data_IF_882750347155
#
_entry.id   IF_882750347155
#
_cell.length_a   1.000
_cell.length_b   1.000
_cell.length_c   1.000
_cell.angle_alpha   90.00
_cell.angle_beta   90.00
_cell.angle_gamma   90.00
#
_symmetry.space_group_name_H-M   'P 1'
#
loop_
_entity.id
_entity.type
_entity.pdbx_description
1 polymer ?
#
# COMPACT_ATOMS: atom_id res chain seq x y z
N UNK A 1 46.91 -7.84 19.52
CA UNK A 1 46.45 -6.87 18.26
C UNK A 1 46.02 -7.87 17.17
N UNK A 2 45.45 -8.16 16.52
CA UNK A 2 45.17 -9.39 15.69
C UNK A 2 45.60 -8.22 13.80
N UNK A 3 46.15 -9.04 13.03
CA UNK A 3 46.27 -8.72 11.56
C UNK A 3 45.33 -9.03 10.69
N UNK A 4 45.53 -7.38 9.83
CA UNK A 4 44.21 -8.05 8.97
C UNK A 4 44.95 -8.04 7.95
N UNK A 5 45.28 -9.39 7.25
CA UNK A 5 45.49 -9.48 5.58
C UNK A 5 45.31 -9.85 5.02
N UNK A 6 43.83 -10.08 5.19
CA UNK A 6 43.12 -10.64 3.67
C UNK A 6 42.17 -9.67 2.96
N UNK A 7 42.57 -9.72 2.16
CA UNK A 7 42.11 -8.03 1.23
C UNK A 7 40.77 -9.03 0.22
N UNK A 8 39.61 -8.12 0.38
CA UNK A 8 38.46 -8.03 -0.55
C UNK A 8 38.68 -6.94 -1.44
N UNK A 9 38.40 -6.98 -2.62
CA UNK A 9 38.14 -6.13 -3.71
C UNK A 9 36.63 -6.46 -4.90
N UNK A 10 35.87 -5.55 -4.37
CA UNK A 10 34.55 -5.36 -4.94
C UNK A 10 34.65 -4.20 -6.08
N UNK A 11 33.78 -4.53 -7.40
CA UNK A 11 33.62 -3.63 -8.35
C UNK A 11 32.72 -3.23 -8.57
N UNK A 12 32.11 -2.04 -8.73
CA UNK A 12 31.36 -1.17 -8.71
C UNK A 12 30.40 0.08 -9.69
N UNK A 13 29.69 -0.31 -9.87
CA UNK A 13 28.94 0.63 -11.04
C UNK A 13 29.04 2.18 -10.32
N UNK A 14 29.23 3.54 -11.11
CA UNK A 14 29.41 4.82 -10.88
C UNK A 14 27.75 4.92 -9.64
N UNK A 15 26.91 4.14 -10.00
CA UNK A 15 25.92 5.02 -9.74
C UNK A 15 25.93 4.64 -8.45
N UNK A 16 26.26 2.83 -7.99
CA UNK A 16 26.27 2.15 -6.69
C UNK A 16 27.39 3.16 -5.68
N UNK A 17 28.20 3.06 -6.67
CA UNK A 17 29.92 4.37 -5.75
C UNK A 17 28.74 5.53 -5.24
N UNK A 18 27.95 5.93 -5.89
CA UNK A 18 27.32 7.41 -5.78
C UNK A 18 26.65 7.33 -4.15
N UNK A 19 25.81 6.10 -4.37
CA UNK A 19 24.97 5.46 -3.19
C UNK A 19 25.72 5.27 -2.00
N UNK A 20 26.70 4.64 -1.95
CA UNK A 20 27.47 4.05 -0.80
C UNK A 20 28.30 5.45 -0.63
N UNK A 21 28.64 6.34 -1.18
CA UNK A 21 29.33 7.47 -0.68
C UNK A 21 28.43 8.75 -0.10
N UNK A 22 27.44 8.44 -0.38
CA UNK A 22 26.47 9.47 0.23
C UNK A 22 25.87 8.77 1.50
N UNK A 23 25.79 7.36 1.75
CA UNK A 23 25.16 6.81 3.25
C UNK A 23 26.50 6.33 3.88
N UNK A 24 27.98 6.70 3.28
CA UNK A 24 29.32 6.64 4.34
C UNK A 24 28.85 8.19 4.70
N UNK A 25 28.88 9.23 3.81
CA UNK A 25 28.61 10.67 4.74
C UNK A 25 27.98 10.60 5.56
N UNK A 26 26.79 10.20 5.24
CA UNK A 26 25.45 9.93 6.62
C UNK A 26 25.90 9.73 7.48
N UNK A 27 26.66 8.41 7.61
CA UNK A 27 27.02 7.95 9.26
C UNK A 27 28.62 8.45 9.82
N UNK A 28 29.03 9.62 9.30
CA UNK A 28 30.17 10.22 10.11
C UNK A 28 31.33 9.11 9.73
N UNK A 29 31.51 8.28 8.72
CA UNK A 29 32.97 7.52 8.63
C UNK A 29 33.30 8.17 7.53
N UNK A 30 34.76 8.99 7.70
CA UNK A 30 35.53 9.42 6.66
C UNK A 30 36.36 8.51 5.68
N UNK A 31 36.57 6.88 6.14
CA UNK A 31 37.43 6.29 5.73
C UNK A 31 36.36 4.89 5.05
N UNK A 32 36.24 4.76 3.14
CA UNK A 32 35.41 3.76 2.52
C UNK A 32 35.50 2.44 3.49
N UNK A 33 36.76 1.97 3.39
CA UNK A 33 36.82 0.76 4.51
C UNK A 33 36.28 0.88 5.47
N UNK A 34 36.70 1.15 6.58
CA UNK A 34 35.75 1.21 7.62
C UNK A 34 34.37 1.47 7.42
N UNK A 35 33.86 2.17 6.73
CA UNK A 35 32.19 1.99 6.35
C UNK A 35 31.66 0.57 5.58
N UNK A 36 32.67 0.24 4.77
CA UNK A 36 32.35 -0.99 4.16
C UNK A 36 32.48 -2.41 4.99
N UNK A 37 33.64 -2.29 6.26
CA UNK A 37 33.72 -3.33 7.05
C UNK A 37 32.76 -3.15 7.66
N UNK A 38 32.32 -1.90 8.73
CA UNK A 38 31.18 -1.89 9.40
C UNK A 38 29.99 -2.53 9.01
N UNK A 39 29.42 -1.90 7.34
CA UNK A 39 28.27 -2.83 6.79
C UNK A 39 28.17 -4.18 6.38
N UNK A 40 29.64 -4.89 6.17
CA UNK A 40 29.89 -6.32 6.03
C UNK A 40 29.65 -7.14 7.14
N UNK A 41 30.27 -6.63 8.37
CA UNK A 41 30.32 -7.10 9.82
C UNK A 41 28.68 -6.82 10.07
N UNK A 42 28.42 -5.56 10.57
CA UNK A 42 26.75 -5.52 11.35
C UNK A 42 26.08 -4.62 10.48
N UNK A 43 25.91 -5.06 9.14
CA UNK A 43 24.71 -4.60 8.21
C UNK A 43 23.85 -5.73 8.43
N UNK A 44 22.29 -5.32 8.28
CA UNK A 44 21.21 -5.96 8.48
C UNK A 44 21.29 -6.65 7.15
N UNK A 45 20.97 -7.88 6.91
CA UNK A 45 20.51 -8.43 5.66
C UNK A 45 18.73 -8.80 5.80
N UNK A 46 17.65 -7.37 5.50
CA UNK A 46 16.63 -7.85 6.16
C UNK A 46 16.28 -8.70 4.62
N UNK A 47 15.67 -10.17 4.98
CA UNK A 47 14.68 -10.75 4.23
C UNK A 47 13.14 -10.02 4.55
N UNK A 48 12.24 -9.49 3.57
CA UNK A 48 11.07 -9.29 4.15
C UNK A 48 10.36 -10.62 3.09
N UNK A 49 9.59 -11.65 4.31
CA UNK A 49 9.20 -12.16 3.99
C UNK A 49 7.31 -11.72 4.02
N UNK A 50 7.27 -11.82 3.03
CA UNK A 50 5.79 -11.01 2.10
C UNK A 50 4.85 -12.10 2.32
N UNK A 51 4.93 -13.14 2.53
CA UNK A 51 3.89 -13.96 2.76
C UNK A 51 2.55 -14.24 2.86
N UNK A 52 2.16 -13.32 4.31
CA UNK A 52 1.34 -13.01 4.91
C UNK A 52 0.68 -11.95 4.63
N UNK A 53 1.76 -10.90 3.85
CA UNK A 53 1.12 -9.44 2.70
C UNK A 53 0.13 -10.37 1.78
N UNK A 54 0.45 -11.50 1.20
CA UNK A 54 -0.59 -12.13 -0.17
C UNK A 54 -1.78 -12.88 0.31
N UNK A 55 -1.66 -13.12 1.36
CA UNK A 55 -2.91 -13.46 2.14
C UNK A 55 -3.99 -12.64 2.54
N UNK A 56 -3.96 -11.51 2.80
CA UNK A 56 -4.29 -10.55 3.32
C UNK A 56 -5.09 -9.46 2.05
N UNK A 57 -4.26 -9.45 0.69
CA UNK A 57 -4.36 -9.17 -0.29
C UNK A 57 -5.61 -10.07 -1.02
N UNK A 58 -6.08 -11.31 -0.86
CA UNK A 58 -6.77 -11.88 -1.32
C UNK A 58 -8.02 -12.09 -0.27
N UNK A 59 -7.91 -11.83 1.05
CA UNK A 59 -9.33 -11.59 1.54
C UNK A 59 -9.67 -10.24 0.99
N UNK A 60 -9.03 -9.18 0.81
CA UNK A 60 -9.26 -7.98 0.79
C UNK A 60 -10.24 -7.83 -1.13
N UNK A 61 -9.40 -8.32 -1.50
CA UNK A 61 -10.30 -8.75 -2.99
C UNK A 61 -11.52 -9.00 -3.03
N UNK A 62 -11.38 -10.67 -1.93
CA UNK A 62 -13.28 -10.80 -1.79
C UNK A 62 -14.13 -9.92 -1.04
N UNK A 63 -13.62 -9.21 0.15
CA UNK A 63 -14.05 -8.11 0.38
C UNK A 63 -14.66 -6.98 -0.64
N UNK A 64 -13.88 -6.59 -1.26
CA UNK A 64 -14.42 -5.70 -2.67
C UNK A 64 -15.44 -6.02 -3.46
N UNK A 65 -15.56 -7.27 -3.29
CA UNK A 65 -16.59 -8.03 -4.05
C UNK A 65 -17.96 -8.18 -3.90
N UNK A 66 -17.93 -8.19 -2.27
CA UNK A 66 -18.63 -7.89 -1.38
C UNK A 66 -19.26 -6.62 -1.18
N UNK A 67 -19.12 -5.75 -1.40
CA UNK A 67 -18.78 -4.20 -1.16
C UNK A 67 -20.11 -3.90 -2.27
N UNK A 68 -19.36 -4.49 -3.49
CA UNK A 68 -19.94 -4.24 -4.45
C UNK A 68 -21.02 -4.69 -5.23
N UNK A 69 -21.64 -6.02 -4.61
CA UNK A 69 -22.62 -6.27 -4.22
C UNK A 69 -23.76 -5.70 -3.36
N UNK A 70 -23.54 -5.35 -2.25
CA UNK A 70 -23.83 -4.40 -1.40
C UNK A 70 -24.19 -3.32 -2.12
N UNK A 71 -23.17 -2.52 -2.81
CA UNK A 71 -23.63 -1.34 -3.43
C UNK A 71 -24.64 -1.02 -4.44
N UNK A 72 -24.82 -2.40 -4.99
CA UNK A 72 -25.99 -2.42 -6.18
C UNK A 72 -27.01 -2.49 -5.50
N UNK A 73 -27.13 -3.43 -4.09
CA UNK A 73 -28.29 -3.61 -3.82
C UNK A 73 -29.22 -2.38 -3.15
N UNK A 74 -28.27 -1.77 -2.53
CA UNK A 74 -28.56 -0.26 -2.02
C UNK A 74 -29.12 0.61 -3.29
N UNK A 75 -28.66 0.62 -4.27
CA UNK A 75 -28.89 1.47 -4.87
C UNK A 75 -29.97 1.54 -5.81
N UNK A 76 -30.08 -0.26 -5.76
CA UNK A 76 -31.87 -0.58 -6.42
C UNK A 76 -32.50 -0.67 -5.53
N UNK A 77 -32.34 -0.64 -4.51
CA UNK A 77 -33.55 -0.40 -2.96
C UNK A 77 -33.89 1.29 -3.09
N UNK A 78 -32.52 1.84 -3.17
CA UNK A 78 -33.17 3.53 -3.52
C UNK A 78 -34.06 3.76 -4.82
N UNK A 79 -33.59 3.33 -5.42
CA UNK A 79 -34.37 3.34 -7.27
C UNK A 79 -35.67 3.11 -6.84
N UNK A 80 -36.35 1.89 -5.89
CA UNK A 80 -37.66 1.75 -5.67
C UNK A 80 -38.34 2.21 -4.89
N UNK A 81 -37.69 3.17 -3.33
CA UNK A 81 -38.12 3.85 -2.89
C UNK A 81 -38.50 5.38 -3.36
N UNK A 82 -37.23 5.63 -4.66
CA UNK A 82 -37.87 6.72 -5.44
C UNK A 82 -39.32 6.80 -5.88
N UNK A 83 -38.97 5.70 -6.73
CA UNK A 83 -40.18 5.28 -7.77
C UNK A 83 -41.53 5.07 -6.69
N UNK A 84 -41.57 4.54 -5.48
CA UNK A 84 -42.64 4.97 -4.87
C UNK A 84 -43.13 6.04 -4.39
N UNK A 85 -42.35 7.19 -3.95
CA UNK A 85 -42.77 8.20 -3.84
C UNK A 85 -43.19 9.10 -4.82
N UNK A 86 -42.30 8.87 -5.71
CA UNK A 86 -42.96 9.15 -7.36
C UNK A 86 -44.63 8.95 -7.52
N UNK A 87 -45.05 7.73 -6.74
CA UNK A 87 -46.50 7.51 -7.19
C UNK A 87 -47.56 7.51 -6.56
N UNK A 88 -46.82 7.39 -4.98
CA UNK A 88 -47.52 8.84 -3.79
C UNK A 88 -47.63 10.09 -3.99
N UNK A 89 -46.86 10.88 -4.60
CA UNK A 89 -47.06 12.07 -5.07
C UNK A 89 -48.02 12.87 -5.75
N UNK A 90 -48.19 11.97 -7.11
CA UNK A 90 -48.94 11.77 -8.08
C UNK A 90 -50.48 11.27 -7.68
N UNK A 91 -50.33 10.35 -6.36
CA UNK A 91 -51.96 9.99 -5.85
C UNK A 91 -52.41 10.95 -4.59
N UNK A 92 -51.32 12.36 -3.68
CA UNK A 92 -51.56 13.17 -3.50
C UNK A 92 -52.40 13.86 -4.41
N UNK A 93 -51.83 14.75 -5.37
CA UNK A 93 -52.18 15.59 -6.61
C UNK A 93 -53.71 15.51 -7.03
N UNK A 94 -53.70 13.73 -7.20
CA UNK A 94 -55.39 12.98 -7.70
C UNK A 94 -56.41 13.12 -6.47
N UNK A 95 -55.95 13.48 -5.14
CA UNK A 95 -57.05 13.18 -4.28
C UNK A 95 -57.58 14.97 -3.96
N UNK A 96 -56.37 15.68 -4.12
CA UNK A 96 -56.53 17.03 -3.69
C UNK A 96 -57.68 17.77 -5.56
N UNK A 97 -57.79 17.16 -6.34
CA UNK A 97 -58.04 17.50 -7.27
C UNK A 97 -59.34 16.84 -7.28
N UNK A 98 -59.79 15.58 -6.44
CA UNK A 98 -61.25 15.50 -6.16
C UNK A 98 -62.01 15.96 -5.24
N UNK A 99 -61.04 17.05 -4.75
CA UNK A 99 -61.82 17.64 -3.19
C UNK A 99 -61.82 18.49 -3.53
N UNK A 100 -61.88 19.28 -4.67
CA UNK A 100 -62.77 20.76 -4.55
C UNK A 100 -63.23 20.54 -5.86
#
# INVERSE_FOLDING_TARGET
MEYRYKQLNFRVTDSEYEIIQKKMKLSGIKKPTAYLRKMAMDGYVIRLDLSELTEIKEEVEVCMMIKDSIDDEKVSRQKQFDRFCYYLGGIKQLLDKKAA
#
